data_IF_930895678603
#
_entry.id   IF_930895678603
#
_cell.length_a   1.000
_cell.length_b   1.000
_cell.length_c   1.000
_cell.angle_alpha   90.00
_cell.angle_beta   90.00
_cell.angle_gamma   90.00
#
_symmetry.space_group_name_H-M   'P 1'
#
loop_
_entity.id
_entity.type
_entity.pdbx_description
1 polymer ?
#
# COMPACT_ATOMS: atom_id res chain seq x y z
N UNK A 1 0.06 -1.81 -11.94
CA UNK A 1 0.14 -2.54 -11.38
C UNK A 1 -0.10 -1.67 -10.13
N UNK A 2 -0.67 -2.31 -8.46
CA UNK A 2 -1.61 -1.16 -7.60
C UNK A 2 -0.66 -1.66 -6.28
N UNK A 3 0.13 -0.96 -5.64
CA UNK A 3 0.25 -0.98 -4.23
C UNK A 3 -0.97 -0.65 -3.31
N UNK A 4 -1.36 -1.86 -2.26
CA UNK A 4 -2.53 -1.08 -1.89
C UNK A 4 -2.43 -1.19 -0.31
N UNK A 5 -2.58 -0.04 0.13
CA UNK A 5 -2.19 0.23 1.61
C UNK A 5 -3.38 -0.95 2.42
N UNK A 6 -2.88 -0.62 3.88
CA UNK A 6 -3.72 -1.53 4.88
C UNK A 6 -4.81 -0.91 4.70
N UNK A 7 -5.25 0.07 5.09
CA UNK A 7 -6.54 0.57 5.46
C UNK A 7 -7.01 0.33 4.06
N UNK A 8 -6.81 -0.15 2.62
CA UNK A 8 -7.90 -0.98 1.41
C UNK A 8 -8.08 -2.15 2.00
N UNK A 9 -6.60 -2.91 2.64
CA UNK A 9 -7.09 -3.92 3.07
C UNK A 9 -8.27 -4.78 4.13
N UNK A 10 -7.83 -3.96 4.75
CA UNK A 10 -9.03 -3.98 6.01
C UNK A 10 -10.40 -3.64 5.51
N UNK A 11 -10.70 -2.75 4.93
CA UNK A 11 -11.63 -2.40 3.91
C UNK A 11 -12.54 -3.82 3.14
N UNK A 12 -11.67 -4.21 2.70
CA UNK A 12 -11.59 -5.45 1.47
C UNK A 12 -11.97 -6.72 2.49
N UNK A 13 -11.06 -6.91 3.51
CA UNK A 13 -11.23 -8.57 4.10
C UNK A 13 -12.41 -8.57 5.07
N UNK A 14 -13.04 -7.00 5.32
CA UNK A 14 -14.49 -6.97 6.26
C UNK A 14 -15.71 -6.90 5.40
N UNK A 15 -15.75 -6.36 4.01
CA UNK A 15 -16.58 -6.40 3.34
C UNK A 15 -16.07 -6.62 1.84
N UNK A 16 -15.82 -7.90 1.27
CA UNK A 16 -15.37 -7.64 -0.01
C UNK A 16 -16.02 -6.53 -1.28
N UNK A 17 -15.24 -5.84 -2.24
CA UNK A 17 -15.66 -5.31 -3.09
C UNK A 17 -15.44 -5.58 -4.45
N UNK A 18 -16.49 -5.63 -5.36
CA UNK A 18 -16.00 -6.12 -6.30
C UNK A 18 -14.55 -5.25 -7.02
N UNK A 19 -14.03 -3.94 -6.95
CA UNK A 19 -13.35 -3.20 -7.84
C UNK A 19 -11.83 -4.44 -7.31
N UNK A 20 -12.16 -4.73 -5.90
CA UNK A 20 -10.73 -4.80 -4.97
C UNK A 20 -10.52 -6.48 -6.02
N UNK A 21 -11.67 -7.36 -6.24
CA UNK A 21 -11.84 -8.93 -6.01
C UNK A 21 -10.90 -8.83 -7.59
N UNK A 22 -11.82 -7.92 -8.66
CA UNK A 22 -11.05 -8.14 -9.53
C UNK A 22 -9.87 -7.37 -10.09
N UNK A 23 -9.32 -6.71 -9.62
CA UNK A 23 -7.63 -6.30 -9.14
C UNK A 23 -6.86 -7.54 -8.87
N UNK A 24 -7.13 -8.27 -7.65
CA UNK A 24 -6.45 -9.46 -7.87
C UNK A 24 -6.53 -10.32 -7.91
N UNK A 25 -7.78 -11.35 -8.45
CA UNK A 25 -7.83 -11.63 -10.08
C UNK A 25 -7.28 -11.21 -11.58
N UNK A 26 -7.48 -10.04 -11.99
CA UNK A 26 -6.32 -10.31 -12.93
C UNK A 26 -5.02 -9.75 -12.49
N UNK A 27 -4.40 -10.20 -11.42
CA UNK A 27 -2.68 -10.01 -10.88
C UNK A 27 -2.32 -8.69 -11.17
N UNK A 28 -3.10 -7.74 -10.97
CA UNK A 28 -2.62 -6.43 -10.84
C UNK A 28 -2.14 -5.57 -9.45
N UNK A 29 -2.51 -6.89 -8.24
CA UNK A 29 -1.70 -5.99 -7.06
C UNK A 29 -0.41 -6.56 -6.87
N UNK A 30 0.09 -5.83 -5.95
CA UNK A 30 1.37 -5.62 -5.65
C UNK A 30 1.13 -5.61 -3.89
N UNK A 31 1.83 -6.80 -3.79
CA UNK A 31 2.02 -6.63 -2.48
C UNK A 31 3.27 -6.13 -1.86
N UNK A 32 3.02 -5.39 -0.06
CA UNK A 32 4.43 -5.28 0.30
C UNK A 32 4.97 -6.09 1.78
N UNK A 33 6.09 -6.92 2.44
CA UNK A 33 6.09 -7.45 3.94
C UNK A 33 5.66 -6.47 4.91
N UNK A 34 5.88 -4.59 5.09
CA UNK A 34 5.15 -3.95 5.68
C UNK A 34 3.39 -4.41 5.59
N UNK A 35 3.00 -4.03 4.76
CA UNK A 35 1.56 -4.45 4.87
C UNK A 35 1.22 -5.34 5.13
N UNK A 36 1.66 -6.58 5.15
CA UNK A 36 1.35 -8.21 5.14
C UNK A 36 1.77 -7.99 6.89
N UNK A 37 3.23 -7.26 7.58
CA UNK A 37 3.22 -7.51 8.72
C UNK A 37 2.13 -6.74 9.45
N UNK A 38 1.73 -5.82 8.99
CA UNK A 38 0.03 -4.86 9.97
C UNK A 38 -0.86 -5.71 9.84
N UNK A 39 -1.09 -5.97 8.60
CA UNK A 39 -2.74 -6.87 8.37
C UNK A 39 -1.90 -8.34 9.60
N UNK A 40 -1.04 -9.03 9.60
CA UNK A 40 -0.86 -10.24 10.44
C UNK A 40 -1.38 -9.52 11.95
N UNK A 41 -1.14 -8.57 12.24
CA UNK A 41 -1.27 -7.88 13.47
C UNK A 41 -2.27 -7.99 13.89
N UNK A 42 -3.56 -7.80 13.26
CA UNK A 42 -4.70 -7.39 13.41
C UNK A 42 -5.20 -9.24 14.13
N UNK A 43 -6.75 -9.00 14.24
CA UNK A 43 -7.55 -10.14 14.50
C UNK A 43 -8.16 -10.77 13.39
N UNK A 44 -7.63 -11.71 12.30
CA UNK A 44 -8.13 -12.23 11.37
C UNK A 44 -9.06 -13.45 11.58
N UNK A 45 -10.11 -13.45 10.83
CA UNK A 45 -10.83 -14.56 10.46
C UNK A 45 -9.65 -15.44 9.25
N UNK A 46 -9.37 -16.43 9.30
CA UNK A 46 -8.86 -17.50 7.85
C UNK A 46 -7.19 -16.91 7.97
N UNK A 47 -6.84 -16.44 9.09
CA UNK A 47 -5.58 -16.11 9.37
C UNK A 47 -4.37 -16.57 8.41
N UNK A 48 -4.10 -17.69 8.38
CA UNK A 48 -3.17 -18.75 7.67
C UNK A 48 -3.44 -18.45 5.62
N UNK A 49 -4.70 -18.61 5.97
CA UNK A 49 -5.46 -18.30 4.18
C UNK A 49 -5.01 -16.43 3.60
N UNK A 50 -5.03 -15.52 4.85
CA UNK A 50 -4.71 -14.66 4.42
C UNK A 50 -3.28 -14.17 4.22
N UNK A 51 -2.24 -14.58 4.99
CA UNK A 51 -1.37 -14.19 5.04
C UNK A 51 -0.34 -15.28 4.17
N UNK A 52 -1.03 -16.09 3.26
CA UNK A 52 -0.43 -16.98 2.47
C UNK A 52 -0.77 -16.07 0.87
N UNK A 53 -2.18 -15.41 1.05
CA UNK A 53 -2.53 -15.01 -0.10
C UNK A 53 -1.49 -13.48 -0.22
N UNK A 54 -1.31 -12.82 0.83
CA UNK A 54 -0.77 -11.28 0.83
C UNK A 54 1.04 -11.76 0.08
N UNK A 55 1.57 -13.18 0.79
CA UNK A 55 2.91 -13.57 0.44
C UNK A 55 2.95 -14.25 -0.92
N UNK A 56 2.38 -14.60 -1.67
CA UNK A 56 2.16 -15.01 -2.78
C UNK A 56 1.69 -13.41 -4.05
N UNK A 57 1.37 -12.47 -3.70
CA UNK A 57 1.39 -11.65 -4.38
C UNK A 57 2.79 -11.36 -5.36
N UNK A 58 2.81 -10.61 -6.23
CA UNK A 58 3.96 -10.19 -6.84
C UNK A 58 4.47 -9.22 -5.65
N UNK A 59 5.56 -9.13 -5.12
CA UNK A 59 6.04 -8.27 -4.34
C UNK A 59 6.60 -7.00 -4.40
N UNK A 60 6.36 -5.56 -3.92
CA UNK A 60 7.34 -4.24 -4.46
C UNK A 60 8.67 -4.76 -3.57
N UNK A 61 9.40 -3.24 -4.24
CA UNK A 61 10.84 -3.24 -4.10
C UNK A 61 10.57 -2.63 -2.55
N UNK A 62 11.03 -3.22 -1.82
CA UNK A 62 11.20 -2.52 -0.53
C UNK A 62 12.38 -1.84 -0.49
N UNK A 63 11.67 -0.25 0.22
CA UNK A 63 13.11 1.09 0.42
C UNK A 63 13.70 0.87 1.37
N UNK A 64 15.01 1.00 1.41
CA UNK A 64 16.02 0.78 2.40
C UNK A 64 15.93 2.23 3.45
N UNK A 65 16.13 2.39 4.58
CA UNK A 65 15.60 3.66 5.74
C UNK A 65 16.23 4.66 4.96
N UNK A 66 17.82 4.73 4.43
CA UNK A 66 18.24 5.85 3.45
C UNK A 66 17.54 5.97 2.12
N UNK A 67 16.81 5.30 1.60
CA UNK A 67 16.00 5.74 0.28
C UNK A 67 14.47 6.28 0.88
N UNK A 68 14.28 6.05 2.03
CA UNK A 68 13.64 6.65 2.89
C UNK A 68 13.63 7.94 3.26
N UNK A 69 14.86 8.10 3.91
CA UNK A 69 14.91 9.48 3.97
C UNK A 69 15.13 10.06 3.53
N UNK A 70 16.03 9.99 2.15
CA UNK A 70 15.72 10.88 1.10
C UNK A 70 14.70 11.58 0.27
N UNK A 71 13.63 10.61 0.58
CA UNK A 71 12.65 11.18 -0.13
C UNK A 71 12.01 11.73 0.60
N UNK A 72 11.82 12.14 2.19
CA UNK A 72 11.71 12.66 3.27
C UNK A 72 12.01 14.15 3.00
N UNK A 73 13.71 14.15 2.29
CA UNK A 73 14.07 15.43 2.57
C UNK A 73 13.43 16.15 1.14
N UNK A 74 14.14 15.38 0.30
CA UNK A 74 13.65 15.68 -1.25
C UNK A 74 12.27 16.28 -1.52
N UNK A 75 11.40 15.73 -0.80
CA UNK A 75 9.69 15.93 -1.14
C UNK A 75 9.78 16.66 0.11
N UNK A 76 10.12 16.65 1.22
CA UNK A 76 9.50 18.06 2.01
C UNK A 76 8.53 16.98 2.58
N UNK A 77 8.10 15.54 3.15
CA UNK A 77 7.66 15.11 3.92
C UNK A 77 7.16 15.23 5.32
N UNK A 78 8.06 16.08 5.99
CA UNK A 78 7.93 16.18 7.20
C UNK A 78 6.49 16.73 7.82
N UNK A 79 6.43 16.76 8.71
CA UNK A 79 5.18 17.58 9.27
C UNK A 79 3.39 17.27 8.47
N UNK A 80 3.69 16.76 8.00
CA UNK A 80 2.30 16.37 6.89
C UNK A 80 1.83 15.12 7.82
N UNK A 81 1.82 14.76 8.82
CA UNK A 81 0.72 13.75 9.38
C UNK A 81 0.86 12.37 9.06
N UNK A 82 1.32 12.04 8.07
CA UNK A 82 1.62 10.81 7.86
C UNK A 82 2.86 9.78 8.48
N UNK A 83 2.34 8.71 8.63
CA UNK A 83 3.52 7.75 9.65
C UNK A 83 4.71 7.26 8.76
N UNK A 84 5.17 6.32 9.60
CA UNK A 84 6.97 5.64 8.78
C UNK A 84 6.26 4.85 8.02
N UNK A 85 5.63 3.92 7.89
CA UNK A 85 5.00 2.62 7.42
C UNK A 85 4.37 3.79 5.88
N UNK A 86 3.90 4.45 6.35
CA UNK A 86 3.37 5.09 4.82
C UNK A 86 4.23 5.72 3.97
N UNK A 87 5.24 6.38 4.90
CA UNK A 87 6.47 6.79 3.89
C UNK A 87 7.05 5.67 3.25
N UNK A 88 7.35 4.59 4.21
CA UNK A 88 7.93 3.19 3.30
C UNK A 88 6.76 3.00 1.69
N UNK A 89 5.46 3.35 2.32
CA UNK A 89 4.65 2.68 1.06
C UNK A 89 4.86 3.51 -0.24
N UNK A 90 5.28 4.84 -0.18
CA UNK A 90 5.27 6.06 -1.09
C UNK A 90 6.45 5.77 -1.72
N UNK A 91 7.79 5.53 -1.08
CA UNK A 91 9.02 5.01 -1.38
C UNK A 91 9.18 4.01 -1.97
N UNK A 92 8.32 2.52 -1.76
CA UNK A 92 8.20 1.55 -2.31
C UNK A 92 7.70 1.74 -3.71
N UNK A 93 6.62 2.19 -3.65
CA UNK A 93 5.47 2.77 -4.98
C UNK A 93 6.63 3.17 -5.83
N UNK A 94 7.45 4.53 -5.77
CA UNK A 94 8.52 4.94 -6.51
C UNK A 94 9.54 3.96 -7.17
N UNK A 95 9.78 3.23 -6.07
CA UNK A 95 10.62 2.11 -6.73
C UNK A 95 10.64 1.28 -7.77
N UNK A 96 9.37 0.67 -7.62
CA UNK A 96 8.55 0.06 -8.36
C UNK A 96 8.25 -0.16 -9.48
N UNK A 97 8.54 -0.65 -10.54
CA UNK A 97 8.04 -0.10 -12.08
C UNK A 97 6.57 -0.04 -12.36
N UNK A 98 5.90 0.75 -12.86
CA UNK A 98 4.39 1.06 -13.54
C UNK A 98 3.47 0.43 -12.24
N UNK A 99 3.58 1.23 -11.20
CA UNK A 99 3.15 0.90 -9.86
C UNK A 99 2.76 2.03 -8.82
N UNK A 100 1.12 2.17 -9.14
CA UNK A 100 0.24 3.15 -7.87
C UNK A 100 0.01 2.93 -6.85
N UNK A 101 0.10 3.93 -5.78
CA UNK A 101 -0.13 3.61 -4.21
C UNK A 101 -2.20 4.05 -4.48
N UNK A 102 -2.80 2.81 -4.05
CA UNK A 102 -4.24 2.44 -3.20
C UNK A 102 -3.82 3.00 -1.98
N UNK A 103 -4.96 3.87 -1.58
CA UNK A 103 -5.16 3.80 -0.35
C UNK A 103 -6.77 4.89 0.34
N UNK A 104 -7.27 4.58 1.43
CA UNK A 104 -8.20 4.91 2.15
C UNK A 104 -7.65 6.10 2.87
N UNK A 105 -6.62 6.15 2.81
CA UNK A 105 -6.00 7.28 4.10
C UNK A 105 -5.88 8.82 3.51
N UNK A 106 -6.77 9.75 3.82
CA UNK A 106 -6.69 10.96 2.96
C UNK A 106 -5.41 11.57 2.95
N UNK A 107 -4.38 11.84 4.21
CA UNK A 107 -3.24 12.68 4.53
C UNK A 107 -2.50 11.85 3.24
N UNK A 108 -2.33 10.32 3.50
CA UNK A 108 -1.41 9.35 2.46
C UNK A 108 -1.63 10.12 0.94
N UNK A 109 -3.11 9.97 0.80
CA UNK A 109 -3.70 10.03 -0.50
C UNK A 109 -3.06 11.72 -1.11
N UNK A 110 -3.15 12.54 -0.70
CA UNK A 110 -2.71 13.67 -0.54
C UNK A 110 -1.45 13.93 -0.81
N UNK A 111 -0.42 12.58 -0.55
CA UNK A 111 0.95 12.98 -0.77
C UNK A 111 1.07 12.03 -2.01
N UNK A 112 0.38 11.06 -1.97
CA UNK A 112 0.45 10.35 -3.14
C UNK A 112 0.32 11.15 -4.69
N UNK A 113 -0.92 11.39 -4.41
CA UNK A 113 -1.45 12.60 -5.55
C UNK A 113 -0.25 13.81 -6.08
N UNK A 114 0.26 14.34 -5.05
CA UNK A 114 0.90 15.35 -4.87
C UNK A 114 2.39 15.27 -6.39
N UNK A 115 2.64 13.47 -5.68
CA UNK A 115 4.00 13.01 -6.43
C UNK A 115 3.59 12.03 -7.48
N UNK A 116 2.39 12.39 -7.92
CA UNK A 116 2.17 11.36 -9.28
C UNK A 116 1.56 10.07 -9.21
N UNK A 117 1.89 9.59 -7.85
CA UNK A 117 1.77 7.84 -8.03
C UNK A 117 0.35 7.53 -7.63
N UNK A 118 -0.57 8.25 -7.37
CA UNK A 118 -1.82 7.89 -6.37
C UNK A 118 -2.70 7.11 -7.62
N UNK A 119 -3.25 5.67 -7.25
CA UNK A 119 -4.15 5.23 -8.03
C UNK A 119 -5.36 5.62 -7.84
N UNK A 120 -6.07 6.27 -8.86
CA UNK A 120 -7.02 6.99 -8.70
C UNK A 120 -8.59 5.77 -8.83
N UNK A 121 -8.94 5.03 -7.79
CA UNK A 121 -10.05 4.57 -7.75
C UNK A 121 -10.53 4.88 -6.20
N UNK A 122 -11.85 4.46 -6.83
CA UNK A 122 -13.13 5.53 -5.73
C UNK A 122 -12.94 4.20 -4.43
N UNK A 123 -12.82 4.62 -3.17
CA UNK A 123 -12.74 3.64 -2.49
C UNK A 123 -14.38 3.37 -1.78
N UNK A 124 -15.62 4.01 -2.19
CA UNK A 124 -16.32 3.86 -1.15
C UNK A 124 -17.26 2.70 -2.57
#
# INVERSE_FOLDING_TARGET
MILVDTSVWVGHLRAADVKRTRLLNDGLVVGHPWVAGEISLGNLANRTEIQALLGNLPQAQVATPAEVATLIETHRLHGLGIGYVDTQLVASTLLTADTLLWTADRRLSEVATRLGIQADLATG
#
